data_IF_999323455410
#
_entry.id   IF_999323455410
#
_cell.length_a   1.000
_cell.length_b   1.000
_cell.length_c   1.000
_cell.angle_alpha   90.00
_cell.angle_beta   90.00
_cell.angle_gamma   90.00
#
_symmetry.space_group_name_H-M   'P 1'
#
loop_
_entity.id
_entity.type
_entity.pdbx_description
1 polymer ?
#
# COMPACT_ATOMS: atom_id res chain seq x y z
N UNK A 1 -3.48 -3.04 15.67
CA UNK A 1 -3.58 -3.03 14.69
C UNK A 1 -3.77 -1.71 13.81
N UNK A 2 -2.36 -1.44 13.13
CA UNK A 2 -2.04 -0.01 12.44
C UNK A 2 -2.45 -0.74 11.29
N UNK A 3 -2.79 0.66 10.71
CA UNK A 3 -3.46 0.77 8.94
C UNK A 3 -1.62 1.12 8.70
N UNK A 4 -1.70 0.67 7.57
CA UNK A 4 -0.59 0.73 7.19
C UNK A 4 -0.56 1.46 5.26
N UNK A 5 -0.25 2.30 5.16
CA UNK A 5 -0.32 3.43 3.76
C UNK A 5 1.01 3.84 3.56
N UNK A 6 1.35 3.75 1.93
CA UNK A 6 2.40 4.56 1.18
C UNK A 6 1.56 4.62 -0.20
N UNK A 7 2.06 5.71 -0.35
CA UNK A 7 1.31 7.07 -1.68
C UNK A 7 2.85 7.28 -2.39
N UNK A 8 2.83 6.85 -3.30
CA UNK A 8 3.76 7.40 -4.42
C UNK A 8 3.27 7.99 -5.63
N UNK A 9 3.40 9.39 -5.61
CA UNK A 9 2.52 10.06 -6.92
C UNK A 9 1.09 9.72 -6.89
N UNK A 10 0.40 8.89 -7.82
CA UNK A 10 -0.95 8.99 -7.92
C UNK A 10 -1.00 7.36 -7.58
N UNK A 11 -0.07 6.82 -7.00
CA UNK A 11 -0.05 5.08 -6.53
C UNK A 11 -0.25 4.99 -5.42
N UNK A 12 -1.11 4.52 -4.91
CA UNK A 12 -1.39 4.26 -3.25
C UNK A 12 -1.60 2.47 -2.93
N UNK A 13 -0.55 2.25 -1.96
CA UNK A 13 -0.88 0.82 -1.40
C UNK A 13 -1.34 1.35 0.17
N UNK A 14 -2.02 0.10 0.59
CA UNK A 14 -3.17 0.02 1.81
C UNK A 14 -2.55 -0.79 2.35
N UNK A 15 -2.42 -1.32 3.96
CA UNK A 15 -2.58 -2.63 4.25
C UNK A 15 -3.71 -2.69 5.40
N UNK A 16 -4.71 -2.82 5.39
CA UNK A 16 -5.84 -2.80 5.88
C UNK A 16 -5.91 -3.81 7.24
N UNK A 17 -6.03 -5.06 6.70
CA UNK A 17 -5.86 -6.06 8.28
C UNK A 17 -4.91 -7.51 7.15
N UNK A 18 -4.68 -8.43 8.29
CA UNK A 18 -3.87 -9.80 7.77
C UNK A 18 -4.82 -10.80 6.60
N UNK A 19 -6.18 -10.19 6.58
CA UNK A 19 -6.96 -11.19 5.86
C UNK A 19 -6.65 -10.79 4.60
N UNK A 20 -7.02 -9.05 4.13
CA UNK A 20 -6.69 -8.31 2.90
C UNK A 20 -5.40 -8.80 2.76
N UNK A 21 -4.43 -8.11 2.98
CA UNK A 21 -3.18 -8.27 2.56
C UNK A 21 -2.83 -6.56 2.35
N UNK A 22 -1.97 -6.48 1.01
CA UNK A 22 -1.62 -5.31 0.71
C UNK A 22 -2.28 -4.69 -0.57
N UNK A 23 -3.41 -3.74 -0.20
CA UNK A 23 -4.12 -3.46 -1.95
C UNK A 23 -3.56 -2.50 -2.39
N UNK A 24 -3.68 -2.14 -4.01
CA UNK A 24 -3.57 -1.53 -4.67
C UNK A 24 -3.84 -0.25 -5.23
N UNK A 25 -4.00 0.94 -5.18
CA UNK A 25 -5.11 1.90 -5.79
C UNK A 25 -4.56 2.88 -6.74
N UNK A 26 -4.73 3.34 -8.08
CA UNK A 26 -4.50 4.13 -9.01
C UNK A 26 -4.94 5.30 -8.85
N UNK A 27 -5.02 6.70 -7.78
CA UNK A 27 -6.07 7.52 -7.78
C UNK A 27 -6.09 8.41 -8.77
N UNK A 28 -4.80 8.04 -9.81
CA UNK A 28 -4.88 9.50 -10.87
C UNK A 28 -6.38 8.67 -12.06
N UNK A 29 -6.88 7.52 -11.83
CA UNK A 29 -7.82 6.71 -12.74
C UNK A 29 -8.73 6.18 -11.44
N UNK A 30 -8.90 6.23 -10.27
CA UNK A 30 -9.90 5.98 -9.59
C UNK A 30 -9.54 6.77 -8.12
N UNK A 31 -10.07 8.01 -7.79
CA UNK A 31 -9.90 8.80 -6.92
C UNK A 31 -10.39 8.03 -5.70
N UNK A 32 -11.68 7.30 -6.35
CA UNK A 32 -12.62 6.63 -5.25
C UNK A 32 -12.12 5.38 -4.66
N UNK A 33 -10.68 5.04 -4.82
CA UNK A 33 -10.30 3.62 -4.19
C UNK A 33 -11.13 2.30 -4.26
N UNK A 34 -11.81 2.35 -5.85
CA UNK A 34 -12.72 1.38 -5.04
C UNK A 34 -12.31 -0.04 -6.58
N UNK A 35 -11.01 0.28 -7.10
CA UNK A 35 -10.50 -1.09 -7.96
C UNK A 35 -9.05 -1.27 -7.09
N UNK A 36 -9.15 -2.47 -6.70
CA UNK A 36 -8.04 -2.95 -5.95
C UNK A 36 -7.02 -3.80 -7.24
N UNK A 37 -5.85 -3.29 -7.34
CA UNK A 37 -5.28 -3.68 -8.92
C UNK A 37 -4.17 -4.76 -7.73
N UNK A 38 -4.31 -4.59 -6.90
CA UNK A 38 -2.71 -5.84 -5.95
C UNK A 38 -2.66 -7.17 -6.87
N UNK A 39 -4.11 -7.59 -7.31
CA UNK A 39 -3.64 -9.02 -8.08
C UNK A 39 -2.99 -8.58 -9.58
N UNK A 40 -3.60 -7.44 -10.23
CA UNK A 40 -3.38 -7.36 -11.39
C UNK A 40 -1.94 -6.89 -11.62
N UNK A 41 -0.86 -5.89 -10.85
CA UNK A 41 0.25 -5.89 -10.68
C UNK A 41 1.20 -5.88 -9.45
N UNK A 42 1.27 -7.16 -9.06
CA UNK A 42 1.99 -7.51 -7.57
C UNK A 42 2.83 -7.01 -7.68
N UNK A 43 4.21 -6.71 -8.83
CA UNK A 43 5.23 -5.72 -8.55
C UNK A 43 5.59 -4.85 -7.69
N UNK A 44 4.29 -4.11 -8.23
CA UNK A 44 4.43 -2.49 -7.49
C UNK A 44 3.41 -2.56 -6.40
N UNK A 45 2.92 -3.52 -5.90
CA UNK A 45 2.38 -3.50 -4.41
C UNK A 45 4.00 -3.97 -4.07
N UNK A 46 4.83 -4.52 -4.32
CA UNK A 46 6.05 -5.72 -3.47
C UNK A 46 7.04 -4.08 -3.19
N UNK A 47 6.70 -3.45 -4.70
CA UNK A 47 7.82 -2.74 -4.75
C UNK A 47 7.30 -1.08 -3.30
N UNK A 48 6.23 -1.08 -3.32
CA UNK A 48 6.07 0.19 -2.33
C UNK A 48 5.09 -0.52 -0.88
N UNK A 49 5.16 -2.03 -0.84
CA UNK A 49 5.21 -2.35 0.54
C UNK A 49 6.84 -2.33 1.17
N UNK A 50 7.76 -2.90 0.44
CA UNK A 50 9.12 -2.69 0.71
C UNK A 50 9.76 -1.00 1.15
N UNK A 51 9.06 0.06 0.48
CA UNK A 51 9.26 1.06 0.48
C UNK A 51 8.46 1.38 1.91
N UNK A 52 7.47 0.90 2.62
CA UNK A 52 7.14 1.11 3.36
C UNK A 52 7.56 0.29 4.76
N UNK A 53 7.76 -0.89 4.52
CA UNK A 53 8.74 -1.57 5.44
C UNK A 53 10.57 -0.99 6.16
N UNK A 54 10.65 -0.19 4.97
CA UNK A 54 12.16 0.47 4.95
C UNK A 54 11.73 2.08 5.59
N UNK A 55 10.63 2.62 5.68
CA UNK A 55 10.06 3.87 6.30
C UNK A 55 10.13 3.48 7.39
N UNK A 56 8.96 2.36 8.31
CA UNK A 56 9.03 1.96 9.10
C UNK A 56 9.90 1.70 10.11
N UNK A 57 10.71 1.14 9.75
CA UNK A 57 12.23 0.60 10.71
C UNK A 57 12.94 1.91 10.63
N UNK A 58 13.11 3.04 9.63
CA UNK A 58 13.79 4.26 10.20
C UNK A 58 13.06 5.23 10.64
N UNK A 59 11.86 4.85 11.16
CA UNK A 59 10.81 5.75 12.05
C UNK A 59 10.58 5.64 13.53
N UNK A 60 11.35 4.14 13.67
CA UNK A 60 10.76 3.42 14.92
C UNK A 60 9.20 3.20 14.97
N UNK A 61 8.34 3.43 13.56
CA UNK A 61 6.69 3.20 13.82
C UNK A 61 6.56 1.39 14.50
N UNK A 62 6.33 1.59 15.80
CA UNK A 62 6.30 0.22 16.53
C UNK A 62 4.79 -0.19 15.63
N UNK A 63 4.69 -1.78 15.29
CA UNK A 63 3.69 -2.54 14.87
C UNK A 63 2.64 -2.85 16.05
#
# INVERSE_FOLDING_TARGET
GGHRAVREGDLKVVWENRKTGWELYDLSRDRTETKNLADRQPELVNRLARQWEIWARMTDVKF
#
